data_IF_032853591535
#
_entry.id   IF_032853591535
#
_cell.length_a   1.000
_cell.length_b   1.000
_cell.length_c   1.000
_cell.angle_alpha   90.00
_cell.angle_beta   90.00
_cell.angle_gamma   90.00
#
_symmetry.space_group_name_H-M   'P 1'
#
loop_
_entity.id
_entity.type
_entity.pdbx_description
1 polymer ?
#
# COMPACT_ATOMS: atom_id res chain seq x y z
N UNK A 1 13.78 -10.99 -0.56
CA UNK A 1 12.70 -11.88 -0.88
C UNK A 1 12.32 -10.67 -1.79
N UNK A 2 11.70 -10.67 -3.47
CA UNK A 2 11.32 -10.23 -4.19
C UNK A 2 9.30 -9.87 -3.97
N UNK A 3 9.26 -9.32 -4.49
CA UNK A 3 7.41 -9.26 -4.41
C UNK A 3 6.84 -8.57 -5.49
N UNK A 4 5.84 -9.33 -6.38
CA UNK A 4 5.00 -9.37 -7.23
C UNK A 4 3.21 -9.15 -6.73
N UNK A 5 3.48 -7.89 -6.44
CA UNK A 5 1.71 -7.83 -5.98
C UNK A 5 1.89 -8.47 -4.67
N UNK A 6 1.19 -9.25 -4.23
CA UNK A 6 1.08 -10.33 -3.03
C UNK A 6 1.63 -11.87 -2.95
N UNK A 7 2.84 -11.84 -4.04
CA UNK A 7 2.90 -13.16 -4.39
C UNK A 7 4.67 -12.95 -3.81
N UNK A 8 4.87 -13.10 -2.70
CA UNK A 8 6.57 -13.07 -2.30
C UNK A 8 7.43 -14.54 -3.31
N UNK A 9 8.40 -14.15 -3.85
CA UNK A 9 9.51 -14.82 -4.24
C UNK A 9 10.55 -15.40 -3.85
N UNK A 10 11.41 -15.91 -3.46
CA UNK A 10 13.04 -16.26 -3.20
C UNK A 10 13.63 -15.94 -4.30
N UNK A 11 14.56 -14.45 -3.64
CA UNK A 11 15.42 -14.10 -4.84
C UNK A 11 16.81 -14.76 -4.12
N UNK A 12 17.73 -15.76 -5.19
CA UNK A 12 19.41 -16.06 -4.62
C UNK A 12 19.48 -14.72 -5.15
N UNK A 13 20.41 -14.24 -3.85
CA UNK A 13 21.85 -13.41 -4.52
C UNK A 13 23.04 -14.07 -4.08
N UNK A 14 24.23 -14.27 -4.85
CA UNK A 14 25.12 -14.81 -5.07
C UNK A 14 26.04 -13.49 -4.97
N UNK A 15 27.09 -13.59 -4.61
CA UNK A 15 28.20 -12.52 -4.44
C UNK A 15 29.62 -13.15 -4.80
N UNK A 16 30.73 -12.56 -6.13
CA UNK A 16 31.75 -12.68 -5.88
C UNK A 16 32.87 -11.47 -5.52
N UNK A 17 33.56 -11.95 -5.14
CA UNK A 17 35.10 -10.69 -4.58
C UNK A 17 35.73 -11.23 -5.47
N UNK A 18 36.61 -10.53 -6.16
CA UNK A 18 38.03 -10.58 -6.77
C UNK A 18 38.85 -8.88 -7.11
N UNK A 19 40.05 -9.61 -7.56
CA UNK A 19 40.94 -8.20 -7.47
C UNK A 19 41.09 -7.55 -8.32
N UNK A 20 41.45 -6.54 -8.97
CA UNK A 20 41.05 -5.34 -9.54
C UNK A 20 40.66 -4.08 -8.99
N UNK A 21 39.87 -3.40 -10.02
CA UNK A 21 39.64 -1.71 -9.37
C UNK A 21 38.27 -2.31 -8.92
N UNK A 22 38.42 -1.50 -7.22
CA UNK A 22 37.22 -1.77 -6.54
C UNK A 22 35.78 -0.83 -7.06
N UNK A 23 35.21 -1.59 -6.21
CA UNK A 23 33.42 -1.25 -7.00
C UNK A 23 32.18 -2.76 -7.05
N UNK A 24 31.40 -2.34 -6.70
CA UNK A 24 29.78 -3.27 -7.00
C UNK A 24 29.09 -3.19 -8.06
N UNK A 25 29.27 -4.23 -8.73
CA UNK A 25 28.61 -4.47 -9.74
C UNK A 25 27.70 -4.96 -9.49
N UNK A 26 26.27 -4.91 -9.77
CA UNK A 26 24.95 -5.73 -9.98
C UNK A 26 24.18 -6.26 -11.41
N UNK A 27 24.10 -7.37 -11.54
CA UNK A 27 23.97 -8.31 -12.44
C UNK A 27 22.93 -8.73 -12.47
N UNK A 28 21.79 -9.20 -13.29
CA UNK A 28 20.84 -9.12 -13.65
C UNK A 28 19.10 -9.15 -13.68
N UNK A 29 19.30 -7.62 -14.76
CA UNK A 29 18.89 -6.61 -15.29
C UNK A 29 17.90 -5.98 -13.64
N UNK A 30 18.29 -5.34 -13.57
CA UNK A 30 18.59 -4.16 -12.10
C UNK A 30 17.59 -2.87 -12.37
N UNK A 31 16.16 -2.66 -11.85
CA UNK A 31 15.77 -1.34 -11.98
C UNK A 31 16.43 -0.57 -11.67
N UNK A 32 15.92 0.98 -11.39
CA UNK A 32 16.72 2.19 -11.36
C UNK A 32 17.06 2.09 -9.85
N UNK A 33 16.14 1.58 -8.98
CA UNK A 33 16.48 1.52 -7.28
C UNK A 33 17.61 0.65 -7.40
N UNK A 34 17.33 -0.59 -7.46
CA UNK A 34 18.69 -1.72 -7.69
C UNK A 34 19.69 -0.96 -7.78
N UNK A 35 19.67 -0.20 -9.11
CA UNK A 35 21.63 0.36 -9.32
C UNK A 35 21.44 1.55 -8.80
N UNK A 36 20.96 2.08 -7.60
CA UNK A 36 21.10 2.38 -6.82
C UNK A 36 21.71 1.73 -5.66
N UNK A 37 21.36 1.01 -5.20
CA UNK A 37 21.67 -0.08 -4.45
C UNK A 37 23.12 -0.78 -4.08
N UNK A 38 24.06 -0.34 -5.34
CA UNK A 38 24.98 -0.79 -5.34
C UNK A 38 25.80 0.42 -4.31
N UNK A 39 25.61 1.15 -4.68
CA UNK A 39 26.29 2.55 -3.40
C UNK A 39 25.79 2.25 -2.14
N UNK A 40 24.25 2.67 -2.02
CA UNK A 40 23.87 2.13 -0.67
C UNK A 40 24.48 1.40 -0.12
N UNK A 41 24.70 0.00 -0.43
CA UNK A 41 25.42 -1.23 0.13
C UNK A 41 26.81 -0.79 0.07
N UNK A 42 27.49 -0.20 -0.62
CA UNK A 42 28.78 0.26 -0.81
C UNK A 42 28.83 0.77 0.45
N UNK A 43 28.31 2.11 0.67
CA UNK A 43 28.45 2.89 1.90
C UNK A 43 28.30 2.51 3.24
N UNK A 44 26.64 1.65 3.07
CA UNK A 44 26.87 0.97 4.57
C UNK A 44 27.85 0.21 5.10
N UNK A 45 28.36 -0.37 4.14
CA UNK A 45 29.47 -1.72 4.63
C UNK A 45 30.78 -0.95 5.00
N UNK A 46 31.29 0.18 4.17
CA UNK A 46 32.15 1.03 4.62
C UNK A 46 32.10 1.38 6.26
N UNK A 47 30.70 2.01 6.47
CA UNK A 47 30.74 2.78 8.00
C UNK A 47 30.20 1.83 8.74
N UNK A 48 29.69 0.59 7.96
CA UNK A 48 29.81 -0.42 9.23
C UNK A 48 30.88 -1.09 9.15
N UNK A 49 32.45 -0.89 9.34
CA UNK A 49 33.86 -1.28 9.19
C UNK A 49 34.23 -2.16 8.23
N UNK A 50 33.68 -2.58 7.23
CA UNK A 50 33.67 -3.66 6.12
C UNK A 50 34.66 -3.27 5.56
N UNK A 51 35.90 -3.86 4.71
CA UNK A 51 37.21 -3.03 3.97
C UNK A 51 36.68 -3.92 2.18
N UNK A 52 35.20 -3.56 1.89
CA UNK A 52 34.66 -3.67 0.47
C UNK A 52 34.97 -2.77 -0.31
N UNK A 53 35.26 -1.50 0.14
CA UNK A 53 36.00 -0.53 -0.45
C UNK A 53 37.04 -1.05 -1.45
N UNK A 54 37.83 -1.99 -1.15
CA UNK A 54 38.99 -2.34 -1.41
C UNK A 54 39.09 -3.47 -2.85
N UNK A 55 38.02 -4.07 -3.30
CA UNK A 55 37.76 -4.76 -3.73
C UNK A 55 36.52 -5.13 -4.80
N UNK A 56 37.06 -5.55 -5.94
CA UNK A 56 35.75 -5.85 -6.63
C UNK A 56 34.97 -6.68 -6.45
N UNK A 57 33.43 -6.05 -6.19
CA UNK A 57 32.14 -7.01 -5.99
C UNK A 57 31.26 -6.85 -7.01
N UNK A 58 31.35 -8.42 -7.70
CA UNK A 58 30.29 -8.89 -8.47
C UNK A 58 29.10 -9.62 -7.95
N UNK A 59 27.62 -8.71 -7.94
CA UNK A 59 26.46 -9.39 -7.27
C UNK A 59 25.52 -9.84 -8.11
N UNK A 60 25.25 -10.99 -8.20
CA UNK A 60 23.74 -11.43 -9.02
C UNK A 60 22.67 -11.60 -7.90
N UNK A 61 21.38 -11.49 -8.71
CA UNK A 61 20.08 -11.91 -8.62
C UNK A 61 19.25 -12.84 -9.17
N UNK A 62 19.04 -13.98 -8.82
CA UNK A 62 18.48 -15.11 -9.46
C UNK A 62 16.67 -14.95 -9.22
N UNK A 63 16.07 -15.40 -9.52
CA UNK A 63 15.89 -15.91 -11.60
C UNK A 63 15.64 -14.38 -11.76
N UNK A 64 16.38 -14.71 -13.05
CA UNK A 64 16.30 -13.02 -13.73
C UNK A 64 14.93 -12.57 -14.79
N UNK A 65 14.17 -13.17 -14.76
CA UNK A 65 13.06 -13.39 -15.19
C UNK A 65 11.76 -12.49 -14.60
N UNK A 66 12.22 -12.68 -13.25
CA UNK A 66 11.52 -11.98 -12.03
C UNK A 66 11.84 -10.74 -11.92
N UNK A 67 10.92 -9.39 -12.38
CA UNK A 67 10.78 -7.88 -11.83
C UNK A 67 11.35 -8.06 -10.14
N UNK A 68 12.47 -7.50 -10.17
CA UNK A 68 13.49 -7.19 -8.61
C UNK A 68 13.39 -5.97 -8.62
N UNK A 69 12.15 -5.12 -7.65
CA UNK A 69 11.72 -3.60 -7.37
C UNK A 69 11.95 -3.57 -6.57
N UNK A 70 13.15 -2.32 -6.65
CA UNK A 70 12.68 -1.66 -4.62
C UNK A 70 14.17 -1.73 -3.82
N UNK A 71 14.36 -1.20 -2.81
CA UNK A 71 15.75 -1.23 -1.46
C UNK A 71 15.18 -2.43 -0.91
N UNK A 72 14.35 -3.47 -0.90
CA UNK A 72 14.19 -4.41 0.02
C UNK A 72 15.42 -5.34 -0.18
N UNK A 73 15.89 -5.54 -0.99
CA UNK A 73 17.25 -6.49 -1.44
C UNK A 73 18.65 -5.41 -0.64
N UNK A 74 18.50 -4.53 -0.50
CA UNK A 74 20.15 -3.66 -0.13
C UNK A 74 20.30 -4.45 1.37
N UNK A 75 19.55 -5.38 2.07
CA UNK A 75 20.56 -6.63 3.44
C UNK A 75 20.87 -7.40 2.44
N UNK A 76 20.38 -8.47 1.84
CA UNK A 76 20.62 -9.80 1.30
C UNK A 76 21.74 -9.09 0.04
N UNK A 77 21.69 -7.96 -0.84
CA UNK A 77 23.21 -7.74 -1.38
C UNK A 77 24.50 -7.53 -0.67
N UNK A 78 24.46 -6.63 0.49
CA UNK A 78 24.78 -6.37 1.92
C UNK A 78 25.52 -7.87 2.33
N UNK A 79 25.04 -8.33 3.09
CA UNK A 79 25.17 -9.53 3.36
C UNK A 79 26.27 -10.75 2.33
N UNK A 80 25.84 -10.75 1.32
CA UNK A 80 25.98 -11.40 0.35
C UNK A 80 27.90 -11.26 -0.02
N UNK A 81 27.70 -9.75 -0.50
CA UNK A 81 28.96 -9.50 -0.71
C UNK A 81 29.99 -9.25 0.71
N UNK A 82 29.29 -9.24 1.96
CA UNK A 82 30.33 -9.30 3.24
C UNK A 82 31.13 -11.18 3.24
N UNK A 83 30.14 -11.73 2.79
CA UNK A 83 30.49 -13.31 2.75
C UNK A 83 31.29 -13.89 1.73
N UNK A 84 31.31 -13.22 0.12
CA UNK A 84 32.30 -12.96 -0.32
C UNK A 84 33.40 -12.73 -0.10
N UNK A 85 33.78 -11.86 0.90
CA UNK A 85 35.16 -10.96 1.60
C UNK A 85 35.37 -11.81 2.80
N UNK A 86 34.38 -13.07 2.88
CA UNK A 86 34.80 -14.00 4.17
C UNK A 86 34.49 -13.50 5.65
N UNK A 87 33.98 -12.47 5.41
CA UNK A 87 33.63 -10.99 6.75
C UNK A 87 32.62 -11.50 7.90
N UNK A 88 31.99 -13.03 6.87
CA UNK A 88 30.62 -13.02 7.89
C UNK A 88 30.72 -15.07 7.14
N UNK A 89 29.97 -15.26 8.17
CA UNK A 89 29.92 -17.27 7.56
C UNK A 89 28.73 -17.24 6.44
N UNK A 90 29.06 -17.74 5.51
CA UNK A 90 28.53 -17.93 4.16
C UNK A 90 26.64 -18.69 4.71
N UNK A 91 27.52 -19.98 5.20
CA UNK A 91 26.42 -20.75 5.61
C UNK A 91 25.22 -20.32 6.97
N UNK A 92 25.89 -19.41 7.65
CA UNK A 92 24.92 -18.97 8.54
C UNK A 92 23.32 -17.79 7.95
N UNK A 93 24.73 -16.92 6.24
CA UNK A 93 23.86 -15.77 5.58
C UNK A 93 22.80 -17.02 4.96
N UNK A 94 23.32 -18.02 4.58
CA UNK A 94 22.37 -18.66 3.36
C UNK A 94 21.33 -19.41 4.21
N UNK A 95 21.45 -19.65 5.86
CA UNK A 95 20.22 -20.26 6.27
C UNK A 95 19.04 -19.28 5.93
N UNK A 96 19.23 -18.04 6.28
CA UNK A 96 18.20 -16.91 6.49
C UNK A 96 17.52 -16.20 5.73
N UNK A 97 16.71 -15.97 5.33
CA UNK A 97 15.81 -15.08 4.10
C UNK A 97 16.19 -13.64 4.86
N UNK A 98 16.76 -12.55 3.89
CA UNK A 98 16.88 -11.53 4.36
C UNK A 98 16.10 -10.11 3.94
N UNK A 99 15.37 -9.45 4.36
CA UNK A 99 14.74 -8.50 4.01
C UNK A 99 15.35 -6.87 4.66
N UNK A 100 15.69 -5.86 3.88
CA UNK A 100 15.41 -4.89 4.28
C UNK A 100 16.16 -3.54 3.24
N UNK A 101 15.86 -2.26 3.44
CA UNK A 101 16.79 -1.21 3.19
C UNK A 101 18.11 -0.82 3.98
N UNK A 102 19.29 -0.40 2.94
CA UNK A 102 20.48 -0.15 3.95
C UNK A 102 20.25 1.48 3.55
N UNK A 103 19.97 2.19 4.46
CA UNK A 103 20.94 4.02 4.91
C UNK A 103 22.25 3.68 4.60
N UNK A 104 22.56 5.02 3.74
CA UNK A 104 24.23 5.00 3.47
C UNK A 104 25.24 4.72 5.04
N UNK A 105 24.54 5.05 6.25
CA UNK A 105 25.26 5.25 7.59
C UNK A 105 25.02 3.41 8.06
N UNK A 106 24.80 2.67 7.59
CA UNK A 106 24.92 1.30 7.89
C UNK A 106 23.37 0.97 8.28
N UNK A 107 22.40 1.96 8.94
CA UNK A 107 21.30 1.68 9.23
C UNK A 107 20.18 0.52 8.48
N UNK A 108 19.19 0.10 8.87
CA UNK A 108 18.54 -1.00 8.68
C UNK A 108 17.35 0.18 8.59
N UNK A 109 16.37 0.57 7.34
CA UNK A 109 14.90 0.91 7.55
C UNK A 109 14.04 -0.10 7.06
N UNK A 110 13.01 0.36 7.26
CA UNK A 110 11.62 -0.58 6.97
C UNK A 110 11.10 -0.45 5.77
N UNK A 111 11.02 -1.86 5.35
CA UNK A 111 10.44 -1.92 3.80
C UNK A 111 9.28 -2.08 3.63
N UNK A 112 8.22 -1.84 2.69
CA UNK A 112 7.47 -1.95 2.26
C UNK A 112 6.50 -3.21 1.63
N UNK A 113 5.51 -4.09 2.37
CA UNK A 113 5.32 -5.68 2.28
C UNK A 113 6.22 -6.63 3.24
N UNK A 114 6.65 -6.00 4.42
CA UNK A 114 7.76 -7.00 5.15
C UNK A 114 6.64 -8.63 5.40
N UNK A 115 5.00 -8.16 5.81
CA UNK A 115 4.47 -9.27 6.03
C UNK A 115 4.08 -10.70 4.88
N UNK A 116 3.74 -9.71 3.78
CA UNK A 116 3.89 -10.47 2.90
C UNK A 116 4.98 -11.39 2.19
N UNK A 117 6.14 -10.74 2.49
CA UNK A 117 7.75 -11.46 2.40
C UNK A 117 7.86 -12.41 3.28
N UNK A 118 7.65 -12.23 4.50
CA UNK A 118 7.70 -13.34 5.61
C UNK A 118 6.76 -14.20 5.23
N UNK A 119 5.43 -13.89 4.67
CA UNK A 119 4.47 -15.25 4.82
C UNK A 119 5.14 -16.00 3.48
N UNK A 120 5.38 -15.00 2.12
CA UNK A 120 6.00 -15.86 1.36
C UNK A 120 7.47 -16.95 1.12
N UNK A 121 7.99 -16.33 2.59
CA UNK A 121 9.17 -17.37 3.25
C UNK A 121 8.89 -18.25 4.01
N UNK A 122 7.71 -18.53 4.35
CA UNK A 122 7.21 -19.56 4.93
C UNK A 122 6.53 -20.43 4.51
N UNK A 123 6.06 -20.03 3.12
CA UNK A 123 4.99 -20.82 2.20
C UNK A 123 6.01 -21.83 1.42
N UNK A 124 7.57 -21.23 1.01
CA UNK A 124 8.99 -21.95 0.72
C UNK A 124 9.17 -22.67 1.72
N UNK A 125 9.09 -22.75 2.51
CA UNK A 125 9.10 -23.57 4.13
C UNK A 125 10.86 -22.96 4.31
N UNK A 126 10.80 -21.30 4.28
CA UNK A 126 11.84 -20.65 5.07
C UNK A 126 11.83 -20.54 6.74
N UNK A 127 12.52 -21.04 7.25
CA UNK A 127 12.29 -20.73 9.07
C UNK A 127 12.92 -19.68 9.88
N UNK A 128 13.61 -19.07 9.35
CA UNK A 128 13.85 -17.98 9.35
C UNK A 128 14.21 -16.69 8.48
N UNK A 129 13.52 -15.65 9.10
CA UNK A 129 13.58 -13.99 8.44
C UNK A 129 14.52 -13.22 9.02
N UNK A 130 15.59 -12.82 8.60
CA UNK A 130 15.73 -11.06 9.24
C UNK A 130 15.35 -9.98 8.49
N UNK A 131 14.60 -9.23 9.67
CA UNK A 131 14.23 -7.95 9.07
C UNK A 131 14.29 -6.87 9.53
N UNK A 132 13.82 -5.73 9.46
CA UNK A 132 14.38 -4.65 9.96
C UNK A 132 13.61 -4.34 11.65
N UNK A 133 14.09 -3.80 12.54
CA UNK A 133 13.83 -3.45 13.52
C UNK A 133 12.35 -2.71 13.96
N UNK A 134 12.04 -2.14 12.98
CA UNK A 134 10.50 -1.09 12.94
C UNK A 134 9.81 -2.01 12.41
N UNK A 135 10.04 -3.51 11.56
CA UNK A 135 9.19 -4.39 10.69
C UNK A 135 9.39 -5.28 11.94
N UNK A 136 9.51 -5.85 13.03
CA UNK A 136 9.47 -6.65 13.65
C UNK A 136 7.77 -7.06 14.20
N UNK A 137 7.11 -6.07 14.44
CA UNK A 137 5.73 -6.69 14.99
C UNK A 137 4.86 -6.98 13.96
N UNK A 138 5.38 -6.73 12.55
CA UNK A 138 4.41 -6.82 11.39
C UNK A 138 5.00 -8.59 10.68
N UNK A 139 6.29 -8.79 10.88
CA UNK A 139 6.94 -10.08 10.19
C UNK A 139 6.95 -11.51 11.45
N UNK A 140 6.78 -10.86 12.90
CA UNK A 140 6.18 -11.68 14.16
C UNK A 140 4.44 -12.49 13.68
N UNK A 141 3.72 -11.40 12.77
CA UNK A 141 2.68 -11.79 12.31
C UNK A 141 2.01 -13.10 11.61
N UNK A 142 3.45 -14.06 11.26
CA UNK A 142 3.84 -15.07 10.17
C UNK A 142 3.93 -16.62 11.35
N UNK A 143 3.59 -16.65 11.78
CA UNK A 143 3.44 -18.10 12.23
C UNK A 143 4.62 -19.01 11.96
N UNK A 144 5.31 -19.94 12.21
CA UNK A 144 5.86 -21.07 11.98
C UNK A 144 7.34 -20.38 11.21
N UNK A 145 7.93 -19.21 11.43
CA UNK A 145 9.10 -18.36 11.00
C UNK A 145 9.77 -17.51 12.53
N UNK A 146 10.83 -18.15 12.33
CA UNK A 146 11.57 -16.90 13.45
C UNK A 146 11.83 -15.95 12.98
N UNK A 147 11.62 -14.93 13.71
CA UNK A 147 12.11 -13.43 13.08
C UNK A 147 13.31 -12.90 13.86
N UNK A 148 14.14 -12.44 13.26
CA UNK A 148 15.66 -11.76 13.37
C UNK A 148 15.41 -10.39 13.52
N UNK A 149 15.06 -9.67 14.37
CA UNK A 149 15.27 -8.06 14.22
C UNK A 149 16.06 -7.38 14.24
N UNK A 150 16.80 -6.96 13.34
CA UNK A 150 18.10 -5.92 13.26
C UNK A 150 17.91 -4.14 12.93
N UNK A 151 18.93 -3.79 13.30
CA UNK A 151 19.50 -2.23 13.61
C UNK A 151 19.92 -1.70 12.19
N UNK A 152 20.89 -3.16 11.99
CA UNK A 152 21.81 -1.97 10.82
C UNK A 152 22.74 -3.37 10.33
N UNK A 153 23.33 -2.99 9.29
CA UNK A 153 24.29 -4.04 8.58
C UNK A 153 25.26 -4.75 9.56
N UNK A 154 25.62 -3.77 10.21
CA UNK A 154 27.05 -4.16 11.32
C UNK A 154 26.57 -5.28 12.31
N UNK A 155 25.34 -4.88 12.59
CA UNK A 155 24.08 -6.16 13.80
C UNK A 155 23.71 -7.01 13.01
N UNK A 156 23.20 -7.10 11.97
CA UNK A 156 23.06 -8.79 10.83
C UNK A 156 24.46 -9.21 10.80
N UNK A 157 25.57 -8.62 10.74
CA UNK A 157 26.84 -9.30 10.01
C UNK A 157 27.48 -9.80 11.97
N UNK A 158 27.34 -9.40 12.63
CA UNK A 158 27.62 -9.23 14.17
C UNK A 158 26.57 -10.78 14.43
N UNK A 159 25.55 -10.98 13.70
CA UNK A 159 24.65 -12.09 13.89
C UNK A 159 25.05 -13.12 13.13
N UNK A 160 25.57 -13.14 12.27
CA UNK A 160 26.05 -14.23 11.18
C UNK A 160 27.71 -14.26 11.35
N UNK A 161 28.18 -13.60 12.59
CA UNK A 161 29.60 -14.40 12.87
C UNK A 161 31.01 -13.68 13.07
N UNK A 162 30.11 -12.06 12.48
CA UNK A 162 31.87 -11.13 12.52
C UNK A 162 32.07 -10.62 13.74
N UNK A 163 32.98 -10.42 14.22
CA UNK A 163 33.85 -9.59 15.27
C UNK A 163 33.81 -8.26 15.22
N UNK A 164 32.56 -7.24 14.80
CA UNK A 164 32.47 -5.98 14.65
C UNK A 164 32.10 -5.54 15.91
N UNK A 165 32.69 -4.62 16.15
CA UNK A 165 31.99 -3.38 17.49
C UNK A 165 30.56 -2.71 17.17
N UNK A 166 29.48 -2.65 17.47
CA UNK A 166 28.05 -2.54 16.95
C UNK A 166 28.47 -0.72 16.65
N UNK A 167 28.72 -0.29 15.18
CA UNK A 167 28.44 1.46 15.33
C UNK A 167 27.49 2.20 16.37
N UNK A 168 27.67 3.14 17.33
CA UNK A 168 26.88 4.12 17.52
C UNK A 168 25.95 5.02 16.91
N UNK A 169 24.56 4.17 15.93
CA UNK A 169 23.91 4.70 15.33
C UNK A 169 23.52 6.08 15.79
N UNK A 170 23.44 7.07 15.53
CA UNK A 170 22.32 8.18 16.18
C UNK A 170 21.16 7.77 16.07
N UNK A 171 20.22 8.56 17.20
CA UNK A 171 19.45 8.31 17.83
C UNK A 171 18.36 8.56 16.59
N UNK A 172 17.29 7.90 16.29
CA UNK A 172 16.23 8.73 15.19
C UNK A 172 15.75 9.65 16.37
N UNK A 173 15.66 10.81 16.08
CA UNK A 173 14.72 11.21 16.24
C UNK A 173 13.24 11.08 15.58
N UNK A 174 12.77 9.74 16.07
CA UNK A 174 11.63 10.05 15.98
C UNK A 174 10.92 11.10 16.90
N UNK A 175 10.13 11.82 16.55
CA UNK A 175 8.99 12.57 16.91
C UNK A 175 8.18 11.45 17.89
N UNK A 176 7.82 11.66 19.01
CA UNK A 176 7.25 10.50 19.83
C UNK A 176 6.30 9.93 19.12
N UNK A 177 6.10 9.16 19.20
CA UNK A 177 4.74 8.55 18.45
C UNK A 177 3.90 9.16 19.46
N UNK A 178 2.92 9.36 19.23
CA UNK A 178 1.86 9.48 20.24
C UNK A 178 1.80 8.14 20.74
N UNK A 179 1.37 8.29 22.68
CA UNK A 179 1.41 6.76 23.12
C UNK A 179 -0.10 6.26 22.27
N UNK A 180 0.34 5.20 21.67
CA UNK A 180 -0.48 4.13 21.07
C UNK A 180 -1.40 3.92 22.57
N UNK A 181 -2.64 4.32 23.04
CA UNK A 181 -3.10 3.69 24.32
C UNK A 181 -3.76 2.17 23.76
N UNK A 182 -3.07 1.27 24.39
CA UNK A 182 -3.52 0.11 24.32
C UNK A 182 -4.74 -0.88 24.33
N UNK A 183 -4.98 0.39 25.04
CA UNK A 183 -6.38 0.26 24.58
C UNK A 183 -7.50 0.80 23.88
N UNK A 184 -7.08 1.68 22.85
CA UNK A 184 -6.90 2.65 22.04
C UNK A 184 -7.05 1.45 20.67
N UNK A 185 -7.27 0.28 20.75
CA UNK A 185 -6.90 -0.26 19.04
C UNK A 185 -8.29 -0.67 18.74
N UNK A 186 -8.50 0.33 17.67
CA UNK A 186 -9.50 0.26 17.01
C UNK A 186 -9.78 -1.25 15.79
N UNK A 187 -10.50 -1.76 16.41
CA UNK A 187 -10.81 -2.98 15.16
C UNK A 187 -11.87 -2.52 14.04
N UNK A 188 -11.47 -3.11 12.77
CA UNK A 188 -13.00 -3.16 12.36
C UNK A 188 -14.31 -3.39 12.40
N UNK A 189 -14.24 -4.17 13.55
CA UNK A 189 -15.26 -4.26 14.57
C UNK A 189 -15.79 -3.13 15.03
N UNK A 190 -15.14 -2.06 15.24
CA UNK A 190 -15.30 -1.02 16.04
C UNK A 190 -15.92 0.25 14.87
N UNK A 191 -15.96 -0.33 13.78
CA UNK A 191 -16.63 0.57 12.29
C UNK A 191 -18.23 1.00 12.78
N UNK A 192 -18.49 1.90 12.96
CA UNK A 192 -20.45 2.14 13.15
C UNK A 192 -20.46 2.87 12.08
N UNK A 193 -21.59 2.83 11.44
CA UNK A 193 -22.60 2.58 10.42
C UNK A 193 -21.81 2.37 9.02
N UNK A 194 -20.80 1.92 9.03
CA UNK A 194 -20.38 1.23 7.56
C UNK A 194 -19.90 -0.13 7.79
N UNK A 195 -20.58 -1.14 8.54
CA UNK A 195 -20.27 -2.64 8.54
C UNK A 195 -19.99 -3.39 7.38
N UNK A 196 -20.76 -2.62 5.99
CA UNK A 196 -20.13 -3.90 4.76
C UNK A 196 -19.35 -3.35 3.97
N UNK A 197 -18.50 -2.15 4.87
CA UNK A 197 -17.49 -1.46 4.06
C UNK A 197 -16.24 -2.23 4.84
N UNK A 198 -16.71 -2.19 6.06
CA UNK A 198 -15.69 -3.01 7.09
C UNK A 198 -15.93 -4.44 6.42
N UNK A 199 -16.47 -4.72 6.12
CA UNK A 199 -16.70 -6.65 6.08
C UNK A 199 -15.97 -6.79 4.64
N UNK A 200 -16.06 -5.91 3.42
CA UNK A 200 -15.98 -6.09 2.10
C UNK A 200 -13.99 -5.63 2.28
N UNK A 201 -13.59 -5.30 3.62
CA UNK A 201 -12.05 -4.53 3.42
C UNK A 201 -11.06 -6.04 4.23
N UNK A 202 -12.00 -6.40 4.80
CA UNK A 202 -11.84 -7.88 5.73
C UNK A 202 -11.52 -9.06 4.85
N UNK A 203 -12.71 -8.82 3.86
CA UNK A 203 -12.83 -10.02 2.63
C UNK A 203 -11.71 -9.60 1.47
N UNK A 204 -11.55 -8.00 1.33
CA UNK A 204 -10.13 -7.97 0.32
C UNK A 204 -9.02 -8.38 0.99
N UNK A 205 -8.48 -8.25 2.59
CA UNK A 205 -7.35 -8.27 3.20
C UNK A 205 -7.08 -9.86 3.15
N UNK A 206 -8.50 -10.97 3.53
CA UNK A 206 -8.40 -12.09 3.85
C UNK A 206 -8.15 -12.76 2.44
N UNK A 207 -8.62 -12.04 0.95
CA UNK A 207 -8.17 -12.43 -0.16
C UNK A 207 -6.47 -11.42 -0.24
N UNK A 208 -5.85 -10.91 0.11
CA UNK A 208 -4.40 -11.19 0.03
C UNK A 208 -4.20 -9.66 -1.10
N UNK A 209 -5.62 -9.10 -1.10
CA UNK A 209 -5.51 -7.65 -1.77
C UNK A 209 -5.46 -6.26 -1.02
N UNK A 210 -4.42 -5.19 -1.23
CA UNK A 210 -4.30 -4.44 -1.00
C UNK A 210 -5.60 -3.52 -0.85
N UNK A 211 -5.83 -2.71 0.44
CA UNK A 211 -6.83 -1.98 0.67
C UNK A 211 -6.35 -0.17 0.73
N UNK A 212 -6.49 0.58 0.08
CA UNK A 212 -6.05 2.09 0.07
C UNK A 212 -7.16 3.11 1.01
N UNK A 213 -7.09 3.13 2.15
CA UNK A 213 -7.89 4.39 2.79
C UNK A 213 -8.03 5.39 2.23
N UNK A 214 -8.97 6.38 1.87
CA UNK A 214 -8.78 7.17 1.58
C UNK A 214 -10.07 8.20 2.95
N UNK A 215 -9.01 9.26 3.11
CA UNK A 215 -9.62 9.90 4.66
C UNK A 215 -11.22 10.77 4.43
N UNK A 216 -11.11 10.91 3.03
CA UNK A 216 -12.67 11.13 2.84
C UNK A 216 -13.92 10.18 3.19
N UNK A 217 -13.50 9.07 2.76
CA UNK A 217 -14.69 8.53 2.72
C UNK A 217 -14.90 7.44 4.31
N UNK A 218 -14.18 7.87 5.52
CA UNK A 218 -14.43 7.97 6.62
C UNK A 218 -14.33 9.16 7.69
N UNK A 219 -14.93 10.53 6.92
CA UNK A 219 -15.68 11.56 7.52
C UNK A 219 -16.15 11.63 8.65
N UNK A 220 -16.78 10.54 8.86
CA UNK A 220 -17.31 10.48 10.26
C UNK A 220 -16.53 9.94 11.68
N UNK A 221 -15.75 9.28 11.61
CA UNK A 221 -15.68 8.35 12.76
C UNK A 221 -14.53 8.77 13.34
N UNK A 222 -13.26 9.02 12.80
CA UNK A 222 -11.89 9.61 14.03
C UNK A 222 -11.47 11.43 13.81
N UNK A 223 -12.51 11.82 14.76
CA UNK A 223 -12.10 13.27 14.74
C UNK A 223 -11.03 13.07 16.32
N UNK A 224 -9.36 13.29 15.87
CA UNK A 224 -8.50 13.49 16.48
C UNK A 224 -7.54 12.99 15.45
N UNK A 225 -6.77 14.45 15.46
CA UNK A 225 -5.37 14.28 14.92
C UNK A 225 -5.13 14.84 13.43
N UNK A 226 -5.59 15.65 12.61
CA UNK A 226 -5.04 16.57 11.70
C UNK A 226 -4.51 17.52 11.52
N UNK A 227 -3.85 17.49 12.25
CA UNK A 227 -2.46 19.39 12.26
C UNK A 227 -1.51 19.06 11.99
N UNK A 228 -0.98 18.11 11.13
CA UNK A 228 0.36 18.17 10.57
C UNK A 228 0.73 17.35 9.08
N UNK A 229 0.16 17.84 8.37
CA UNK A 229 0.74 17.13 6.98
C UNK A 229 0.86 18.84 6.07
N UNK A 230 1.82 19.42 5.53
CA UNK A 230 2.48 20.62 4.49
C UNK A 230 2.07 19.86 3.30
N UNK A 231 1.32 21.08 2.49
CA UNK A 231 1.27 21.74 1.32
C UNK A 231 2.30 21.03 0.55
N UNK A 232 2.23 20.03 -0.35
CA UNK A 232 3.49 19.82 -1.50
C UNK A 232 2.33 19.92 -2.47
N UNK A 233 2.14 20.72 -3.86
CA UNK A 233 1.44 21.13 -4.74
C UNK A 233 1.54 19.97 -5.84
N UNK A 234 2.69 19.66 -6.52
CA UNK A 234 3.03 18.83 -7.29
C UNK A 234 2.31 16.97 -7.08
N UNK A 235 1.80 17.09 -6.04
CA UNK A 235 1.85 15.46 -5.44
C UNK A 235 0.18 15.77 -5.87
N UNK A 236 -0.66 16.75 -5.36
CA UNK A 236 -2.00 16.47 -5.42
C UNK A 236 -2.09 17.05 -7.47
N UNK A 237 -1.76 17.46 -8.26
CA UNK A 237 -1.58 17.66 -9.32
C UNK A 237 -1.79 16.32 -10.29
N UNK A 238 -0.86 15.52 -9.60
CA UNK A 238 -0.71 13.83 -9.85
C UNK A 238 -1.73 13.19 -9.97
N UNK A 239 -2.56 13.43 -8.41
CA UNK A 239 -3.42 12.58 -7.85
C UNK A 239 -4.79 12.95 -8.60
N UNK A 240 -4.92 14.28 -9.01
CA UNK A 240 -6.52 14.65 -9.78
C UNK A 240 -5.96 14.13 -11.25
N UNK A 241 -5.13 14.04 -11.75
CA UNK A 241 -4.77 13.33 -13.27
C UNK A 241 -4.78 12.04 -13.14
N UNK A 242 -4.75 11.27 -12.29
CA UNK A 242 -4.77 9.71 -12.25
C UNK A 242 -6.16 9.54 -11.91
N UNK A 243 -6.99 10.35 -10.93
CA UNK A 243 -8.70 10.15 -10.58
C UNK A 243 -9.25 10.13 -11.85
N UNK A 244 -9.06 11.47 -12.65
CA UNK A 244 -9.64 11.56 -13.45
C UNK A 244 -10.01 10.70 -14.68
N UNK A 245 -8.32 9.98 -15.16
CA UNK A 245 -8.60 8.83 -15.86
C UNK A 245 -9.17 7.60 -15.32
N UNK A 246 -8.87 7.03 -14.04
CA UNK A 246 -9.64 6.45 -13.29
C UNK A 246 -11.22 6.75 -13.22
N UNK A 247 -11.47 7.68 -13.32
CA UNK A 247 -12.74 8.01 -13.32
C UNK A 247 -13.58 7.93 -14.71
N UNK A 248 -12.93 8.12 -16.12
CA UNK A 248 -13.27 7.97 -16.84
C UNK A 248 -13.41 6.46 -17.34
N UNK A 249 -12.10 5.82 -16.71
CA UNK A 249 -12.25 4.43 -17.55
C UNK A 249 -13.14 3.44 -16.37
N UNK A 250 -13.15 3.98 -15.37
CA UNK A 250 -14.76 3.23 -14.46
C UNK A 250 -16.26 3.75 -14.86
N UNK A 251 -16.38 3.86 -16.23
CA UNK A 251 -17.79 4.59 -16.34
C UNK A 251 -18.51 3.23 -17.40
N UNK A 252 -18.77 2.35 -15.99
CA UNK A 252 -19.78 1.47 -15.95
C UNK A 252 -20.70 2.83 -16.14
N UNK A 253 -21.51 3.10 -16.89
CA UNK A 253 -22.53 4.43 -16.83
C UNK A 253 -23.64 4.12 -15.80
N UNK A 254 -23.42 5.04 -14.53
CA UNK A 254 -24.61 4.12 -13.50
C UNK A 254 -25.70 4.84 -13.74
N UNK A 255 -26.71 3.89 -13.88
CA UNK A 255 -27.78 3.93 -13.58
C UNK A 255 -28.69 4.68 -12.45
N UNK A 256 -29.46 5.60 -12.32
CA UNK A 256 -30.09 6.33 -11.14
C UNK A 256 -30.51 5.11 -10.26
N UNK A 257 -30.91 5.79 -9.03
CA UNK A 257 -31.62 4.95 -7.59
C UNK A 257 -32.99 5.09 -7.96
N UNK A 258 -33.67 4.69 -8.58
CA UNK A 258 -35.30 4.62 -8.61
C UNK A 258 -35.76 4.60 -7.30
N UNK A 259 -36.67 5.22 -6.75
CA UNK A 259 -38.38 4.83 -5.69
C UNK A 259 -38.42 3.29 -6.82
N UNK A 260 -38.75 2.61 -5.45
CA UNK A 260 -39.75 0.94 -5.87
C UNK A 260 -41.09 1.62 -5.74
N UNK A 261 -41.68 0.17 -6.56
CA UNK A 261 -43.53 0.66 -6.45
C UNK A 261 -44.25 0.51 -4.68
N UNK A 262 -43.27 0.05 -3.69
CA UNK A 262 -43.42 -0.22 -2.51
C UNK A 262 -43.09 1.19 -1.56
N UNK A 263 -42.56 1.99 -1.68
CA UNK A 263 -41.64 3.31 -1.56
C UNK A 263 -42.75 3.94 -1.89
N UNK A 264 -43.55 4.46 -3.44
CA UNK A 264 -44.23 5.37 -3.64
C UNK A 264 -45.72 4.54 -3.07
N UNK A 265 -46.01 3.69 -2.39
CA UNK A 265 -47.27 3.15 -1.69
C UNK A 265 -48.59 3.29 -2.71
N UNK A 266 -48.28 2.72 -4.01
CA UNK A 266 -49.16 2.93 -5.53
C UNK A 266 -50.21 2.49 -5.04
N UNK A 267 -50.60 1.54 -4.16
CA UNK A 267 -51.90 0.87 -3.77
C UNK A 267 -52.64 2.02 -2.69
N UNK A 268 -52.17 2.85 -2.23
CA UNK A 268 -53.07 3.89 -1.07
C UNK A 268 -52.74 5.23 -1.60
N UNK A 269 -51.80 5.74 -2.83
CA UNK A 269 -51.64 6.90 -3.40
C UNK A 269 -51.21 6.36 -4.75
N UNK A 270 -52.61 6.48 -5.61
CA UNK A 270 -52.57 6.09 -7.04
C UNK A 270 -51.27 7.08 -8.03
N UNK A 271 -51.08 7.48 -8.57
CA UNK A 271 -50.15 8.01 -9.73
C UNK A 271 -50.96 8.75 -10.57
N UNK A 272 -50.66 10.34 -10.50
CA UNK A 272 -51.06 11.42 -11.41
C UNK A 272 -49.98 11.43 -12.46
N UNK A 273 -50.25 11.84 -14.12
CA UNK A 273 -49.81 12.35 -15.05
C UNK A 273 -50.30 13.77 -15.54
N UNK A 274 -49.43 14.71 -16.01
CA UNK A 274 -49.57 15.75 -16.44
C UNK A 274 -48.78 16.18 -17.54
N UNK A 275 -49.37 17.24 -17.88
CA UNK A 275 -48.26 18.30 -18.92
C UNK A 275 -46.42 18.11 -18.27
N UNK A 276 -45.48 17.82 -19.43
CA UNK A 276 -44.33 18.08 -18.38
C UNK A 276 -43.81 19.20 -17.48
N UNK A 277 -43.37 19.49 -16.26
CA UNK A 277 -43.72 20.82 -15.87
C UNK A 277 -41.50 20.34 -15.51
N UNK A 278 -41.08 21.67 -16.17
CA UNK A 278 -39.69 21.75 -15.80
C UNK A 278 -39.44 21.98 -14.21
N UNK A 279 -38.33 21.04 -13.66
CA UNK A 279 -37.95 21.07 -12.08
C UNK A 279 -36.76 20.90 -11.92
N UNK A 280 -36.19 21.51 -10.90
CA UNK A 280 -34.63 20.78 -10.41
C UNK A 280 -35.07 19.68 -8.99
N UNK A 281 -34.46 18.68 -9.65
CA UNK A 281 -34.58 17.22 -9.22
C UNK A 281 -33.36 17.01 -8.30
N UNK A 282 -33.23 16.06 -6.89
CA UNK A 282 -31.92 15.79 -6.67
C UNK A 282 -31.99 14.06 -6.64
N UNK A 283 -31.08 13.73 -7.56
CA UNK A 283 -31.71 12.15 -8.05
C UNK A 283 -30.44 12.05 -7.58
N UNK A 284 -30.83 10.46 -6.79
CA UNK A 284 -29.44 9.56 -6.38
C UNK A 284 -28.85 8.92 -7.51
N UNK A 285 -27.04 8.64 -7.46
CA UNK A 285 -26.82 7.04 -8.18
C UNK A 285 -26.05 6.46 -6.77
N UNK A 286 -25.53 5.31 -6.68
CA UNK A 286 -24.96 4.35 -5.61
C UNK A 286 -23.44 4.96 -5.19
N UNK A 287 -23.37 6.09 -5.62
CA UNK A 287 -21.81 6.52 -5.30
C UNK A 287 -22.54 8.11 -5.23
N UNK A 288 -23.37 8.61 -5.72
CA UNK A 288 -23.61 10.20 -5.02
C UNK A 288 -24.86 10.62 -5.44
N UNK A 289 -24.90 11.94 -5.09
CA UNK A 289 -26.32 12.60 -4.88
C UNK A 289 -25.94 13.90 -6.09
N UNK A 290 -26.68 14.18 -7.33
CA UNK A 290 -26.05 15.16 -8.10
C UNK A 290 -28.07 15.89 -7.97
N UNK A 291 -27.73 16.87 -8.51
CA UNK A 291 -28.69 17.87 -8.94
C UNK A 291 -29.23 17.97 -10.33
N UNK A 292 -30.34 17.84 -10.67
CA UNK A 292 -30.32 18.43 -12.22
C UNK A 292 -31.52 18.51 -12.65
N UNK A 293 -31.69 19.55 -14.09
CA UNK A 293 -32.56 20.40 -14.45
C UNK A 293 -33.26 19.22 -15.45
N UNK A 294 -34.66 18.96 -15.21
CA UNK A 294 -35.39 17.75 -14.84
C UNK A 294 -36.54 18.19 -15.95
N UNK A 295 -37.77 17.09 -16.50
CA UNK A 295 -39.11 17.36 -16.61
C UNK A 295 -40.00 16.42 -15.58
N UNK A 296 -40.58 16.77 -14.62
CA UNK A 296 -41.66 16.07 -13.90
C UNK A 296 -42.66 15.86 -14.57
N UNK A 297 -42.89 14.41 -14.88
CA UNK A 297 -43.98 13.64 -15.77
C UNK A 297 -45.17 12.99 -15.23
N UNK A 298 -44.71 12.27 -14.20
CA UNK A 298 -45.50 11.63 -13.24
C UNK A 298 -45.36 11.88 -11.75
N UNK A 299 -46.38 12.24 -10.89
CA UNK A 299 -46.57 12.20 -9.28
C UNK A 299 -47.27 11.64 -8.80
N UNK A 300 -47.15 10.90 -7.45
CA UNK A 300 -47.97 11.02 -6.38
C UNK A 300 -47.58 11.91 -4.78
N UNK A 301 -48.83 11.37 -3.64
CA UNK A 301 -48.16 12.27 -2.62
C UNK A 301 -46.58 11.91 -1.84
N UNK A 302 -46.17 11.04 -2.36
CA UNK A 302 -44.50 10.63 -2.46
C UNK A 302 -43.52 10.61 -2.97
N UNK A 303 -43.70 10.48 -4.40
CA UNK A 303 -42.31 10.45 -5.40
C UNK A 303 -43.13 11.52 -6.69
N UNK A 304 -42.12 11.59 -7.23
CA UNK A 304 -42.16 12.07 -8.47
C UNK A 304 -41.09 11.39 -9.61
N UNK A 305 -41.48 11.23 -10.96
CA UNK A 305 -41.14 10.92 -11.71
C UNK A 305 -40.26 12.17 -12.64
N UNK A 306 -39.15 11.69 -12.86
CA UNK A 306 -38.07 12.90 -13.56
C UNK A 306 -37.99 12.37 -14.90
N UNK A 307 -37.86 12.90 -15.84
CA UNK A 307 -36.54 12.58 -16.94
C UNK A 307 -35.76 13.96 -17.18
N UNK A 308 -34.50 13.46 -17.60
CA UNK A 308 -33.56 14.00 -18.23
C UNK A 308 -32.68 13.94 -18.96
N UNK A 309 -31.80 14.68 -19.74
CA UNK A 309 -30.51 14.10 -20.57
C UNK A 309 -29.35 14.66 -19.89
N UNK A 310 -28.42 13.51 -20.13
CA UNK A 310 -26.95 14.15 -19.95
C UNK A 310 -26.19 15.16 -20.86
N UNK A 311 -24.93 15.65 -20.96
CA UNK A 311 -24.56 16.52 -21.34
C UNK A 311 -24.09 15.38 -22.88
N UNK A 312 -24.24 14.36 -22.93
CA UNK A 312 -23.72 13.32 -23.57
C UNK A 312 -24.61 12.52 -24.12
N UNK A 313 -25.87 13.51 -24.32
CA UNK A 313 -27.06 12.95 -24.86
C UNK A 313 -27.88 11.70 -24.18
N UNK A 314 -27.15 11.13 -23.56
CA UNK A 314 -27.92 9.76 -22.92
C UNK A 314 -29.20 10.34 -22.28
N UNK A 315 -30.30 9.74 -22.50
CA UNK A 315 -31.50 10.37 -21.73
C UNK A 315 -31.44 9.15 -20.37
N UNK A 316 -32.35 9.47 -19.43
CA UNK A 316 -31.88 9.02 -17.86
C UNK A 316 -33.79 9.08 -17.10
N UNK A 317 -33.74 8.46 -16.58
CA UNK A 317 -35.32 8.70 -15.92
C UNK A 317 -35.12 7.96 -14.54
N UNK A 318 -35.72 8.67 -13.43
CA UNK A 318 -36.06 7.95 -12.13
C UNK A 318 -37.24 8.25 -11.29
N UNK A 319 -37.81 8.11 -10.04
CA UNK A 319 -38.67 8.10 -9.45
C UNK A 319 -37.71 8.58 -8.24
N UNK A 320 -38.39 9.85 -7.92
CA UNK A 320 -37.16 10.78 -6.15
C UNK A 320 -38.56 11.26 -5.77
N UNK A 321 -38.25 11.29 -4.39
CA UNK A 321 -39.25 11.92 -3.50
C UNK A 321 -40.08 13.27 -3.82
N UNK A 322 -41.01 13.24 -3.49
CA UNK A 322 -41.61 14.88 -3.88
C UNK A 322 -41.04 15.83 -3.33
N UNK A 323 -39.89 15.76 -2.01
CA UNK A 323 -39.67 16.68 -0.94
C UNK A 323 -38.17 16.81 -1.76
N UNK A 324 -37.69 16.32 -2.83
CA UNK A 324 -36.74 16.29 -3.47
C UNK A 324 -37.00 16.68 -5.35
N UNK A 325 -37.30 17.55 -4.98
CA UNK A 325 -38.13 18.21 -6.19
C UNK A 325 -38.42 19.62 -6.00
N UNK A 326 -37.71 20.89 -6.92
CA UNK A 326 -38.09 21.87 -6.86
C UNK A 326 -38.72 22.20 -8.26
N UNK A 327 -39.65 23.14 -8.67
CA UNK A 327 -40.33 23.93 -9.29
C UNK A 327 -39.31 25.01 -9.76
N UNK A 328 -39.43 25.32 -11.07
CA UNK A 328 -38.02 26.17 -11.59
C UNK A 328 -39.18 26.69 -12.70
#
# INVERSE_FOLDING_TARGET
MGLVGFTGAVVGVEAHSADGTPGVMIIGLPDAALSQAKERVRSAAINSGSVISEYKITVNLSPAAMPKHGSAFDLTIGLAALAALGEVNAESVASVVHVGELGLDGRLRSVAGVLPAVLAAAREGRRRVMVPSADRLEAELVDGVEVIAVSSLAAAAVWHGTKWELPVLPKETTAPAAPIDPEARLDFADVIGSEEVAEAMIVAAAGGRHVFLLPSCVRTYVRLQWDVMGTNRRYADSIDRQMAQRVAEAAVRPAPVSLTPEELDIARSPVCRGAAVKVEAWVRFHEQRVVVEAYAVEWNDRGVHVEWSTSDGTKLDAWVWANAVRRI
#
